data_IF_894103095111
#
_entry.id   IF_894103095111
#
_cell.length_a   1.000
_cell.length_b   1.000
_cell.length_c   1.000
_cell.angle_alpha   90.00
_cell.angle_beta   90.00
_cell.angle_gamma   90.00
#
_symmetry.space_group_name_H-M   'P 1'
#
loop_
_entity.id
_entity.type
_entity.pdbx_description
1 polymer ?
#
# COMPACT_ATOMS: atom_id res chain seq x y z
N UNK A 1 23.89 -15.69 30.80
CA UNK A 1 24.12 -14.36 29.93
C UNK A 1 22.33 -13.85 29.57
N UNK A 2 22.26 -12.59 29.36
CA UNK A 2 20.81 -12.36 29.47
C UNK A 2 20.87 -12.53 28.12
N UNK A 3 19.54 -13.04 27.20
CA UNK A 3 19.24 -13.08 26.45
C UNK A 3 19.17 -11.92 25.49
N UNK A 4 20.20 -12.19 24.15
CA UNK A 4 20.37 -10.63 23.21
C UNK A 4 19.13 -10.43 22.31
N UNK A 5 18.73 -8.93 22.34
CA UNK A 5 17.76 -8.98 21.26
C UNK A 5 18.71 -7.42 20.10
N UNK A 6 18.34 -7.89 18.77
CA UNK A 6 18.72 -7.38 18.08
C UNK A 6 17.54 -6.60 17.00
N UNK A 7 17.82 -5.19 16.84
CA UNK A 7 16.65 -5.06 16.45
C UNK A 7 17.15 -3.24 16.53
N UNK A 8 16.97 -2.33 15.90
CA UNK A 8 16.83 -0.43 16.21
C UNK A 8 15.55 -0.58 16.89
N UNK A 9 16.44 0.55 17.53
CA UNK A 9 15.16 1.41 18.55
C UNK A 9 14.27 2.17 18.43
N UNK A 10 13.96 2.49 17.40
CA UNK A 10 13.14 3.19 16.84
C UNK A 10 11.87 2.03 16.51
N UNK A 11 12.08 0.90 16.62
CA UNK A 11 11.34 0.15 15.76
C UNK A 11 10.36 -0.17 16.77
N UNK A 12 8.97 -0.41 16.25
CA UNK A 12 7.66 -0.51 17.36
C UNK A 12 7.63 -2.17 17.42
N UNK A 13 8.22 -2.88 17.13
CA UNK A 13 8.38 -4.23 17.37
C UNK A 13 9.49 -4.69 18.55
N UNK A 14 10.26 -4.08 18.34
CA UNK A 14 11.53 -3.90 19.73
C UNK A 14 10.79 -3.44 20.72
N UNK A 15 10.63 -1.72 20.84
CA UNK A 15 9.60 -1.35 21.82
C UNK A 15 8.80 -2.53 23.03
N UNK A 16 8.00 -2.83 21.76
CA UNK A 16 6.71 -4.17 21.94
C UNK A 16 7.66 -5.37 22.76
N UNK A 17 8.27 -5.88 22.69
CA UNK A 17 9.29 -6.81 23.53
C UNK A 17 10.26 -6.60 24.65
N UNK A 18 10.91 -4.99 24.37
CA UNK A 18 11.16 -4.06 25.76
C UNK A 18 9.99 -4.49 26.64
N UNK A 19 8.83 -3.62 25.94
CA UNK A 19 7.72 -3.26 27.20
C UNK A 19 7.29 -5.33 27.66
N UNK A 20 7.25 -5.69 27.01
CA UNK A 20 7.22 -7.13 27.86
C UNK A 20 8.02 -7.68 28.91
N UNK A 21 9.42 -7.79 28.56
CA UNK A 21 10.67 -8.05 29.13
C UNK A 21 10.44 -7.33 30.45
N UNK A 22 10.45 -5.51 30.40
CA UNK A 22 10.23 -4.65 31.56
C UNK A 22 9.07 -5.38 32.45
N UNK A 23 7.59 -5.69 32.09
CA UNK A 23 6.62 -6.01 32.57
C UNK A 23 7.03 -7.57 32.87
N UNK A 24 7.79 -8.04 32.81
CA UNK A 24 7.64 -9.62 33.21
C UNK A 24 9.06 -9.88 33.91
N UNK A 25 9.82 -8.71 33.80
CA UNK A 25 10.93 -8.73 34.99
C UNK A 25 11.72 -9.28 34.08
N UNK A 26 12.29 -9.80 32.85
CA UNK A 26 13.40 -10.29 32.38
C UNK A 26 14.42 -8.94 31.97
N UNK A 27 15.58 -9.19 32.10
CA UNK A 27 16.90 -8.71 31.79
C UNK A 27 16.87 -9.21 29.92
N UNK A 28 17.26 -8.17 29.30
CA UNK A 28 17.48 -8.41 28.14
C UNK A 28 18.84 -7.61 27.19
N UNK A 29 19.62 -7.92 27.16
CA UNK A 29 21.21 -7.08 26.32
C UNK A 29 20.25 -6.77 24.92
N UNK A 30 20.40 -5.53 25.24
CA UNK A 30 19.72 -4.95 23.86
C UNK A 30 20.86 -3.75 23.10
N UNK A 31 21.59 -4.51 21.96
CA UNK A 31 22.30 -4.07 21.17
C UNK A 31 21.59 -2.44 20.11
N UNK A 32 21.54 -1.22 21.05
CA UNK A 32 21.09 -0.17 20.56
C UNK A 32 21.98 0.57 19.22
N UNK A 33 23.22 0.36 19.21
CA UNK A 33 23.65 0.76 17.81
C UNK A 33 23.55 -0.13 16.72
N UNK A 34 22.75 -0.77 16.65
CA UNK A 34 22.07 -1.54 15.49
C UNK A 34 21.43 -0.86 14.44
N UNK A 35 21.40 -0.62 13.15
CA UNK A 35 21.00 0.22 12.37
C UNK A 35 20.50 -0.48 11.09
N UNK A 36 19.63 -0.05 10.59
CA UNK A 36 18.63 -0.72 9.03
C UNK A 36 19.79 -0.38 8.18
N UNK A 37 20.91 0.40 8.08
CA UNK A 37 21.82 0.16 6.36
C UNK A 37 22.87 -0.76 6.95
N UNK A 38 23.42 -1.12 7.87
CA UNK A 38 24.85 -1.22 7.92
C UNK A 38 25.05 -2.57 8.03
N UNK A 39 23.56 -3.38 8.81
CA UNK A 39 24.27 -4.58 9.90
C UNK A 39 22.90 -5.31 8.89
N UNK A 40 22.09 -5.27 8.78
CA UNK A 40 20.80 -5.73 7.90
C UNK A 40 21.28 -6.34 6.86
N UNK A 41 21.86 -7.58 6.86
CA UNK A 41 21.94 -8.71 5.51
C UNK A 41 23.55 -9.19 5.51
N UNK A 42 23.87 -8.82 6.42
CA UNK A 42 25.23 -9.24 6.40
C UNK A 42 25.13 -10.80 6.36
N UNK A 43 26.07 -11.29 6.02
CA UNK A 43 26.28 -12.85 5.51
C UNK A 43 26.35 -13.83 6.88
N UNK A 44 26.71 -12.94 8.45
CA UNK A 44 26.48 -13.21 9.38
C UNK A 44 25.66 -13.12 10.12
N UNK A 45 24.86 -12.15 10.09
CA UNK A 45 23.20 -11.91 10.17
C UNK A 45 22.22 -12.68 9.84
N UNK A 46 22.29 -13.18 8.39
CA UNK A 46 21.70 -13.98 7.50
C UNK A 46 21.51 -15.87 8.00
N UNK A 47 23.23 -15.99 8.20
CA UNK A 47 23.17 -17.35 8.52
C UNK A 47 22.69 -18.11 10.24
N UNK A 48 22.33 -16.79 11.38
CA UNK A 48 21.05 -16.88 12.20
C UNK A 48 19.97 -16.83 12.18
N UNK A 49 19.67 -15.85 11.06
CA UNK A 49 18.69 -15.11 10.97
C UNK A 49 18.11 -15.47 8.92
N UNK A 50 17.66 -15.87 8.70
CA UNK A 50 17.53 -16.35 7.18
C UNK A 50 16.75 -15.58 6.78
N UNK A 51 15.82 -15.45 7.54
CA UNK A 51 14.16 -14.61 6.68
C UNK A 51 14.86 -12.71 6.71
N UNK A 52 16.15 -13.00 7.74
CA UNK A 52 16.22 -11.47 6.93
C UNK A 52 15.57 -10.17 7.95
N UNK A 53 15.04 -10.74 8.75
CA UNK A 53 13.76 -9.62 9.49
C UNK A 53 14.53 -9.32 10.66
N UNK A 54 14.32 -8.10 11.54
CA UNK A 54 13.91 -7.87 12.82
C UNK A 54 12.64 -7.52 13.62
N UNK A 55 12.63 -7.45 14.63
CA UNK A 55 13.22 -8.16 16.33
C UNK A 55 14.07 -9.74 16.01
N UNK A 56 14.87 -10.10 16.57
CA UNK A 56 15.79 -10.95 16.81
C UNK A 56 16.13 -11.46 17.92
N UNK A 57 15.64 -12.83 18.85
CA UNK A 57 15.71 -12.52 19.86
C UNK A 57 17.02 -14.04 20.54
N UNK A 58 18.51 -13.79 20.60
CA UNK A 58 19.18 -15.23 20.63
C UNK A 58 19.34 -15.42 22.34
N UNK A 59 19.22 -16.57 22.52
CA UNK A 59 19.24 -16.98 24.04
C UNK A 59 20.25 -17.67 24.15
N UNK A 60 20.91 -18.44 25.15
CA UNK A 60 22.49 -18.21 25.98
C UNK A 60 22.39 -19.48 25.12
N UNK A 61 22.12 -20.29 24.86
CA UNK A 61 22.01 -21.77 23.98
C UNK A 61 22.10 -21.65 22.20
N UNK A 62 21.97 -20.44 21.98
CA UNK A 62 22.45 -20.15 21.03
C UNK A 62 21.33 -20.38 19.86
N UNK A 63 19.94 -20.83 20.83
CA UNK A 63 18.51 -20.68 19.65
C UNK A 63 17.95 -19.53 19.38
N UNK A 64 17.39 -18.87 18.02
CA UNK A 64 17.34 -17.88 17.34
C UNK A 64 16.00 -17.79 17.42
N UNK A 65 15.09 -16.77 17.96
CA UNK A 65 13.67 -16.97 18.40
C UNK A 65 13.38 -15.76 16.90
N UNK A 66 12.40 -16.13 16.53
CA UNK A 66 11.74 -14.66 15.14
C UNK A 66 10.38 -14.29 15.48
N UNK A 67 10.25 -13.73 15.11
CA UNK A 67 8.33 -12.79 15.17
C UNK A 67 8.16 -12.20 16.85
N UNK A 68 7.73 -10.77 16.77
CA UNK A 68 7.77 -10.30 17.90
C UNK A 68 6.64 -10.98 18.60
N UNK A 69 5.39 -12.10 18.16
CA UNK A 69 4.84 -12.41 19.09
C UNK A 69 5.11 -13.45 19.84
N UNK A 70 5.99 -14.21 18.98
CA UNK A 70 6.88 -15.52 19.64
C UNK A 70 8.00 -15.03 20.96
N UNK A 71 8.54 -14.01 20.23
CA UNK A 71 9.60 -13.72 21.42
C UNK A 71 8.79 -12.90 22.52
N UNK A 72 7.68 -12.42 22.48
CA UNK A 72 6.94 -11.84 23.48
C UNK A 72 6.43 -12.92 24.36
N UNK A 73 5.58 -13.93 23.87
CA UNK A 73 5.04 -15.18 24.74
C UNK A 73 5.98 -15.86 25.20
N UNK A 74 7.38 -16.17 24.69
CA UNK A 74 8.71 -17.01 25.56
C UNK A 74 8.57 -15.96 26.86
N UNK A 75 9.32 -14.32 26.22
CA UNK A 75 9.64 -13.43 28.07
C UNK A 75 8.34 -13.59 28.56
N UNK A 76 7.55 -13.36 28.43
CA UNK A 76 6.30 -13.16 29.44
C UNK A 76 6.17 -14.73 29.93
N UNK A 77 6.07 -15.93 29.04
CA UNK A 77 6.08 -17.50 30.03
C UNK A 77 7.85 -17.40 31.02
N UNK A 78 8.76 -16.72 30.86
CA UNK A 78 9.80 -17.12 31.50
C UNK A 78 9.76 -16.24 32.94
N UNK A 79 9.51 -14.94 32.49
CA UNK A 79 9.54 -13.91 33.43
C UNK A 79 8.45 -14.42 34.57
N UNK A 80 8.44 -13.34 35.72
CA UNK A 80 7.62 -13.43 37.07
C UNK A 80 6.13 -12.85 37.14
N UNK A 81 6.25 -12.68 36.38
CA UNK A 81 4.75 -11.67 36.10
C UNK A 81 3.81 -12.69 35.10
N UNK A 82 3.15 -13.36 36.23
CA UNK A 82 2.16 -14.73 35.45
C UNK A 82 0.92 -13.70 34.44
N UNK A 83 0.75 -12.38 34.97
CA UNK A 83 -0.69 -11.47 34.18
C UNK A 83 -0.38 -11.33 33.00
N UNK A 84 0.39 -11.41 32.29
CA UNK A 84 1.18 -11.01 31.07
C UNK A 84 0.38 -11.83 29.80
N UNK A 85 0.45 -12.99 30.03
CA UNK A 85 -0.45 -14.15 29.77
C UNK A 85 -1.49 -15.21 30.56
N UNK A 86 -2.62 -15.13 30.70
CA UNK A 86 -3.76 -15.83 31.92
C UNK A 86 -3.30 -17.22 31.47
N UNK A 87 -3.53 -18.02 32.65
CA UNK A 87 -3.73 -19.39 32.48
C UNK A 87 -5.16 -19.88 32.25
N UNK A 88 -6.00 -19.16 32.33
CA UNK A 88 -7.36 -19.59 31.57
C UNK A 88 -7.26 -20.06 30.30
N UNK A 89 -7.07 -21.01 29.29
CA UNK A 89 -6.88 -20.94 28.28
C UNK A 89 -8.27 -20.81 27.32
N UNK A 90 -9.50 -20.31 28.16
CA UNK A 90 -9.77 -19.11 26.95
C UNK A 90 -9.86 -17.42 27.72
N UNK A 91 -9.13 -17.14 28.34
CA UNK A 91 -8.82 -15.89 28.35
C UNK A 91 -7.37 -15.57 27.41
N UNK A 92 -6.49 -16.80 27.59
CA UNK A 92 -5.14 -17.13 26.49
C UNK A 92 -5.84 -16.66 25.33
N UNK A 93 -6.71 -17.31 24.64
CA UNK A 93 -7.06 -17.26 23.13
C UNK A 93 -7.78 -15.98 23.22
N UNK A 94 -8.26 -15.26 23.80
CA UNK A 94 -8.41 -14.00 23.40
C UNK A 94 -7.42 -13.01 23.45
N UNK A 95 -6.03 -13.21 24.61
CA UNK A 95 -5.06 -12.16 24.16
C UNK A 95 -4.72 -12.46 22.99
N UNK A 96 -4.52 -13.84 22.62
CA UNK A 96 -3.95 -14.17 20.77
C UNK A 96 -4.71 -13.70 20.11
N UNK A 97 -5.93 -13.81 19.99
CA UNK A 97 -6.76 -12.56 19.31
C UNK A 97 -6.22 -11.40 18.94
N UNK A 98 -6.45 -10.58 20.42
CA UNK A 98 -5.48 -9.50 20.30
C UNK A 98 -4.72 -8.81 19.39
N UNK A 99 -3.53 -10.01 19.94
CA UNK A 99 -2.13 -9.99 19.28
C UNK A 99 -1.83 -9.74 17.64
N UNK A 100 -3.24 -10.83 17.33
CA UNK A 100 -3.44 -10.98 15.95
C UNK A 100 -3.89 -9.82 15.26
N UNK A 101 -4.75 -9.55 15.98
CA UNK A 101 -5.50 -8.24 15.19
C UNK A 101 -4.56 -6.67 15.43
N UNK A 102 -3.58 -6.80 15.88
CA UNK A 102 -2.87 -6.02 16.32
C UNK A 102 -2.01 -6.02 15.35
N UNK A 103 -1.70 -7.24 14.83
CA UNK A 103 -0.40 -6.87 13.46
C UNK A 103 -1.07 -6.86 12.41
N UNK A 104 -1.70 -7.82 11.93
CA UNK A 104 -2.87 -8.14 10.86
C UNK A 104 -3.92 -7.21 10.18
N UNK A 105 -4.59 -6.65 11.28
CA UNK A 105 -5.32 -5.53 11.08
C UNK A 105 -4.92 -3.73 11.08
N UNK A 106 -3.91 -3.83 12.03
CA UNK A 106 -3.51 -2.66 12.32
C UNK A 106 -2.17 -2.44 12.14
N UNK A 107 -1.07 -2.89 12.46
CA UNK A 107 -0.01 -2.88 12.64
C UNK A 107 0.63 -2.62 10.90
N UNK A 108 0.33 -3.68 10.53
CA UNK A 108 0.70 -4.26 8.88
C UNK A 108 -0.06 -3.34 8.20
N UNK A 109 -1.11 -3.16 8.06
CA UNK A 109 -1.86 -2.23 6.88
C UNK A 109 -1.57 -1.23 6.93
N UNK A 110 -1.25 0.00 8.40
CA UNK A 110 -0.78 0.85 8.96
C UNK A 110 0.50 1.36 8.37
N UNK A 111 1.26 0.47 8.60
CA UNK A 111 3.31 0.21 8.30
C UNK A 111 2.76 0.88 6.59
N UNK A 112 1.94 0.11 5.49
CA UNK A 112 1.58 0.28 4.28
C UNK A 112 1.53 1.68 3.60
N UNK A 113 -0.01 2.19 4.90
CA UNK A 113 -0.14 3.84 4.82
C UNK A 113 0.81 4.30 4.82
N UNK A 114 1.49 4.14 5.84
CA UNK A 114 2.83 5.29 6.31
C UNK A 114 3.99 4.95 5.39
N UNK A 115 3.94 3.80 4.56
CA UNK A 115 5.13 3.92 3.34
C UNK A 115 4.68 4.66 2.11
N UNK A 116 3.10 4.62 1.87
CA UNK A 116 2.84 5.44 0.67
C UNK A 116 2.85 6.58 1.13
N UNK A 117 2.48 7.37 2.21
CA UNK A 117 2.90 8.84 2.67
C UNK A 117 4.15 9.16 2.86
N UNK A 118 5.19 8.18 3.06
CA UNK A 118 6.28 8.97 3.16
C UNK A 118 7.52 8.56 1.75
N UNK A 119 6.63 8.18 0.76
CA UNK A 119 7.41 7.74 -0.58
C UNK A 119 8.39 6.21 -0.80
N UNK A 120 8.16 5.53 0.42
CA UNK A 120 8.95 4.66 0.18
C UNK A 120 7.91 3.15 -0.33
N UNK A 121 6.76 3.45 -1.03
CA UNK A 121 5.67 2.42 -1.54
C UNK A 121 4.95 3.42 -2.91
N UNK A 122 5.16 2.91 -4.02
CA UNK A 122 4.31 3.56 -4.76
C UNK A 122 2.82 3.72 -3.85
N UNK A 123 2.33 4.87 -4.14
CA UNK A 123 0.87 5.83 -3.79
C UNK A 123 -0.31 5.48 -4.57
N UNK A 124 -1.33 4.54 -3.95
CA UNK A 124 -2.39 4.48 -5.02
C UNK A 124 -3.88 4.90 -4.18
N UNK A 125 -4.51 5.25 -4.75
CA UNK A 125 -5.41 6.31 -4.16
C UNK A 125 -6.06 5.35 -3.63
N UNK A 126 -6.90 4.14 -4.21
CA UNK A 126 -8.10 3.07 -3.79
C UNK A 126 -7.47 2.40 -2.96
N UNK A 127 -6.24 1.85 -3.38
CA UNK A 127 -5.56 1.06 -2.02
C UNK A 127 -5.51 1.64 -1.00
N UNK A 128 -4.56 2.93 -0.74
CA UNK A 128 -4.73 3.56 0.43
C UNK A 128 -5.94 3.91 1.35
N UNK A 129 -7.27 4.47 0.78
CA UNK A 129 -8.50 4.99 1.06
C UNK A 129 -8.73 3.23 1.84
N UNK A 130 -8.47 2.00 1.10
CA UNK A 130 -9.01 1.28 1.27
C UNK A 130 -8.31 0.95 2.71
N UNK A 131 -7.28 0.73 2.97
CA UNK A 131 -6.20 0.53 4.12
C UNK A 131 -6.25 1.73 5.49
N UNK A 132 -6.76 2.64 4.95
CA UNK A 132 -6.72 3.74 6.00
C UNK A 132 -8.27 3.57 6.57
N UNK A 133 -9.68 3.21 5.99
CA UNK A 133 -11.05 2.81 6.00
C UNK A 133 -10.95 1.35 6.88
N UNK A 134 -9.92 0.44 6.57
CA UNK A 134 -9.75 -0.99 7.56
C UNK A 134 -8.81 -0.30 8.26
N UNK A 135 -8.09 0.14 8.84
CA UNK A 135 -7.62 0.32 10.39
C UNK A 135 -8.22 1.29 10.78
N UNK A 136 -8.80 2.24 10.77
CA UNK A 136 -9.56 3.46 11.53
C UNK A 136 -10.59 2.67 11.38
N UNK A 137 -11.91 1.39 10.91
CA UNK A 137 -12.57 0.66 11.49
C UNK A 137 -12.06 -0.06 12.82
N UNK A 138 -10.72 -0.95 12.48
CA UNK A 138 -10.72 -1.12 13.79
C UNK A 138 -10.26 -0.62 15.18
N UNK A 139 -9.32 0.51 14.75
CA UNK A 139 -9.45 1.51 16.56
C UNK A 139 -10.54 1.99 16.93
N UNK A 140 -11.70 2.07 15.96
CA UNK A 140 -12.79 2.19 16.41
C UNK A 140 -13.60 1.13 17.53
N UNK A 141 -13.79 0.44 16.85
CA UNK A 141 -14.15 -0.93 17.37
C UNK A 141 -13.35 -1.26 19.25
N UNK A 142 -11.90 -0.97 18.65
CA UNK A 142 -11.42 -1.21 19.88
C UNK A 142 -11.49 -0.06 20.83
N UNK A 143 -12.02 1.06 20.47
CA UNK A 143 -12.27 2.46 21.27
C UNK A 143 -13.65 2.12 21.92
N UNK A 144 -14.63 1.33 21.17
CA UNK A 144 -15.97 1.05 22.08
C UNK A 144 -15.79 -0.02 23.00
N UNK A 145 -15.01 -0.99 22.50
CA UNK A 145 -14.79 -1.98 23.74
C UNK A 145 -14.06 -1.05 24.92
N UNK A 146 -12.97 -0.23 24.94
CA UNK A 146 -12.58 0.26 25.78
C UNK A 146 -13.16 1.67 26.48
N UNK A 147 -14.36 1.92 26.01
CA UNK A 147 -15.36 2.91 26.77
C UNK A 147 -15.64 2.46 28.10
N UNK A 148 -15.35 0.84 28.19
CA UNK A 148 -16.50 -0.07 29.43
C UNK A 148 -15.16 -0.84 30.40
N UNK A 149 -13.86 -0.54 30.14
CA UNK A 149 -12.79 -1.01 30.84
C UNK A 149 -11.58 -0.60 30.95
N UNK A 150 -10.44 -0.61 31.47
CA UNK A 150 -9.28 -0.36 31.28
C UNK A 150 -8.08 -0.83 30.47
N UNK A 151 -8.62 -2.62 30.41
CA UNK A 151 -7.21 -3.03 29.90
C UNK A 151 -8.18 -3.84 28.92
N UNK A 152 -7.97 -4.29 27.54
CA UNK A 152 -8.58 -5.45 26.83
C UNK A 152 -9.00 -6.69 27.57
N UNK A 153 -8.13 -7.73 28.18
CA UNK A 153 -8.55 -8.79 28.79
C UNK A 153 -8.06 -8.76 30.11
N UNK A 154 -9.32 -8.68 30.98
CA UNK A 154 -9.28 -9.01 32.76
C UNK A 154 -8.82 -7.30 32.98
N UNK A 155 -8.39 -7.53 34.30
CA UNK A 155 -8.41 -5.96 35.11
C UNK A 155 -6.75 -5.58 35.31
N UNK A 156 -5.70 -6.63 34.43
CA UNK A 156 -4.23 -6.21 34.40
C UNK A 156 -3.69 -6.12 33.19
N UNK A 157 -2.53 -5.71 32.68
CA UNK A 157 -2.25 -5.48 31.68
C UNK A 157 -1.36 -6.84 30.92
N UNK A 158 -2.24 -7.03 30.00
CA UNK A 158 -1.88 -8.56 29.21
C UNK A 158 -1.16 -8.18 28.17
N UNK A 159 -0.42 -9.10 27.44
CA UNK A 159 -0.03 -9.01 26.12
C UNK A 159 -0.90 -8.20 24.77
N UNK A 160 -2.05 -8.62 24.98
CA UNK A 160 -3.15 -8.07 24.23
C UNK A 160 -2.77 -6.22 24.26
N UNK A 161 -2.94 -5.66 25.51
CA UNK A 161 -2.72 -4.38 26.28
C UNK A 161 -1.20 -4.07 25.09
N UNK A 162 -0.38 -4.18 25.22
CA UNK A 162 1.10 -4.17 24.44
C UNK A 162 1.09 -3.88 23.30
N UNK A 163 0.43 -5.21 22.96
CA UNK A 163 0.25 -5.41 21.17
C UNK A 163 -0.33 -4.26 20.44
N UNK A 164 -1.58 -4.37 20.85
CA UNK A 164 -2.57 -2.63 20.74
C UNK A 164 -1.69 -1.57 20.94
N UNK A 165 -1.51 -1.16 22.00
CA UNK A 165 -0.44 -0.24 22.17
C UNK A 165 0.17 0.70 21.22
N UNK A 166 1.16 -0.56 21.05
CA UNK A 166 2.45 -0.47 19.92
C UNK A 166 1.74 -0.34 18.80
N UNK A 167 0.54 -1.38 18.43
CA UNK A 167 0.22 -1.02 17.15
C UNK A 167 -0.30 0.59 16.35
N UNK A 168 -1.00 0.96 18.00
CA UNK A 168 -1.61 2.35 17.41
C UNK A 168 -0.71 3.33 18.01
N UNK A 169 0.05 3.40 18.45
CA UNK A 169 1.35 4.22 18.53
C UNK A 169 2.05 4.41 17.67
N UNK A 170 2.62 3.58 16.50
CA UNK A 170 2.68 3.55 15.17
C UNK A 170 2.19 4.27 14.45
N UNK A 171 1.19 4.14 14.64
CA UNK A 171 0.12 4.90 13.45
C UNK A 171 -0.28 6.11 14.02
N UNK A 172 0.02 6.60 14.95
CA UNK A 172 -0.26 7.99 15.94
C UNK A 172 0.46 8.89 15.71
N UNK A 173 2.06 7.94 15.86
CA UNK A 173 3.25 8.80 15.62
C UNK A 173 3.93 9.37 13.98
N UNK A 174 2.59 8.62 13.05
CA UNK A 174 2.65 9.04 11.79
C UNK A 174 1.65 9.33 10.88
N UNK A 175 0.38 8.99 10.63
CA UNK A 175 -0.79 9.23 9.97
C UNK A 175 -2.07 9.62 10.72
N UNK A 176 -2.40 9.45 11.80
CA UNK A 176 -3.44 9.24 12.23
C UNK A 176 -3.23 10.20 13.91
N UNK A 177 -3.98 11.58 12.95
CA UNK A 177 -3.76 12.73 13.36
C UNK A 177 -4.59 13.17 14.53
N UNK A 178 -4.53 14.59 15.07
CA UNK A 178 -5.28 15.13 16.22
C UNK A 178 -6.41 14.92 16.00
N UNK A 179 -7.13 15.17 14.88
CA UNK A 179 -8.75 15.30 14.32
C UNK A 179 -8.90 13.51 14.57
N UNK A 180 -8.37 12.64 13.81
CA UNK A 180 -8.73 11.76 13.94
C UNK A 180 -8.34 11.02 15.40
N UNK A 181 -7.77 11.02 15.96
CA UNK A 181 -7.59 10.68 17.64
C UNK A 181 -8.62 11.05 18.54
N UNK A 182 -9.14 12.70 18.43
CA UNK A 182 -10.61 12.97 18.80
C UNK A 182 -11.31 11.70 18.80
N UNK A 183 -11.64 11.54 17.91
CA UNK A 183 -12.94 10.42 17.48
C UNK A 183 -12.62 8.83 18.12
N UNK A 184 -11.09 8.61 18.96
CA UNK A 184 -10.97 7.55 19.13
C UNK A 184 -10.49 7.74 20.91
N UNK A 185 -11.66 8.29 21.78
CA UNK A 185 -10.36 9.09 22.83
C UNK A 185 -10.61 8.05 23.93
N UNK A 186 -10.92 6.99 24.17
CA UNK A 186 -11.08 5.44 25.03
C UNK A 186 -9.85 5.06 24.89
N UNK A 187 -9.45 4.50 23.09
CA UNK A 187 -8.26 4.09 22.85
C UNK A 187 -6.84 5.11 23.43
N UNK A 188 -7.48 6.53 22.36
CA UNK A 188 -6.28 7.09 23.08
C UNK A 188 -5.76 7.33 24.80
N UNK A 189 -6.49 7.29 25.75
CA UNK A 189 -6.25 7.43 27.23
C UNK A 189 -5.70 6.12 27.06
N UNK A 190 -6.24 5.16 26.70
CA UNK A 190 -5.33 3.44 26.77
C UNK A 190 -3.92 3.24 26.25
N UNK A 191 -4.28 3.69 25.33
CA UNK A 191 -2.33 4.28 24.64
C UNK A 191 -1.37 5.26 25.75
N UNK A 192 -1.70 6.28 25.89
CA UNK A 192 -1.40 7.08 27.02
C UNK A 192 -0.69 6.37 28.66
N UNK A 193 -2.20 5.70 29.02
CA UNK A 193 -2.01 4.52 30.03
C UNK A 193 -0.70 3.60 29.98
N UNK A 194 -1.00 3.05 28.50
CA UNK A 194 0.38 1.83 28.33
C UNK A 194 1.77 2.74 28.36
N UNK A 195 2.16 3.52 27.48
CA UNK A 195 3.30 4.06 27.28
C UNK A 195 3.48 5.25 28.40
N UNK A 196 3.02 5.54 29.03
CA UNK A 196 3.21 6.50 30.31
C UNK A 196 3.07 5.35 31.72
N UNK A 197 3.31 3.98 31.38
CA UNK A 197 3.40 3.11 32.78
C UNK A 197 4.82 3.14 33.18
N UNK A 198 4.99 3.25 34.33
CA UNK A 198 6.17 3.39 35.25
C UNK A 198 7.46 2.35 34.69
N UNK A 199 7.43 1.26 34.57
CA UNK A 199 8.30 0.77 33.48
C UNK A 199 8.89 0.50 32.30
N UNK A 200 7.60 1.66 31.57
CA UNK A 200 7.60 1.32 29.86
C UNK A 200 7.95 3.10 29.37
N UNK A 201 7.70 3.53 30.34
CA UNK A 201 7.96 5.16 29.98
C UNK A 201 9.17 5.85 29.04
N UNK A 202 10.35 5.08 29.83
CA UNK A 202 11.83 5.04 29.07
C UNK A 202 12.07 4.57 27.63
N UNK A 203 11.19 3.61 27.78
CA UNK A 203 11.06 2.85 26.31
C UNK A 203 10.57 3.28 25.11
N UNK A 204 9.33 4.37 25.61
CA UNK A 204 8.41 4.82 24.78
C UNK A 204 9.14 6.48 24.76
N UNK A 205 10.46 7.23 24.94
CA UNK A 205 11.07 8.37 25.34
C UNK A 205 11.21 8.61 24.16
N UNK A 206 11.54 9.87 23.31
CA UNK A 206 10.49 10.42 23.41
C UNK A 206 9.80 9.70 22.26
N UNK A 207 8.11 9.97 22.71
CA UNK A 207 7.12 9.97 21.56
C UNK A 207 6.21 10.98 20.95
N UNK A 208 6.01 11.57 19.90
CA UNK A 208 5.53 12.64 19.49
C UNK A 208 4.09 12.34 18.35
N UNK A 209 3.03 12.28 18.57
CA UNK A 209 1.64 11.94 18.04
C UNK A 209 1.71 13.33 16.62
N UNK A 210 1.60 12.60 15.79
CA UNK A 210 1.19 13.28 14.79
C UNK A 210 0.36 14.54 14.71
N UNK A 211 0.21 15.59 14.78
CA UNK A 211 -0.76 16.65 14.83
C UNK A 211 -1.82 16.86 13.48
N UNK A 212 -0.52 16.27 12.41
CA UNK A 212 -1.25 16.41 11.30
C UNK A 212 -0.84 15.77 10.64
N UNK A 213 -1.66 14.79 9.70
CA UNK A 213 -1.47 13.77 8.61
C UNK A 213 -0.80 14.21 7.77
N UNK A 214 0.39 13.85 7.11
CA UNK A 214 1.40 14.04 6.05
C UNK A 214 0.32 13.95 4.83
N UNK A 215 0.66 14.75 3.23
CA UNK A 215 0.51 14.39 2.40
C UNK A 215 0.86 13.44 1.63
N UNK A 216 0.11 13.04 0.84
CA UNK A 216 0.85 11.66 -0.11
C UNK A 216 2.03 12.22 -0.54
N UNK A 217 3.46 11.73 -0.23
CA UNK A 217 4.92 12.41 -1.35
C UNK A 217 5.19 11.10 -2.91
N UNK A 218 5.64 11.87 -3.94
CA UNK A 218 5.50 10.93 -4.98
C UNK A 218 7.03 9.89 -4.63
N UNK A 219 7.04 9.14 -4.93
CA UNK A 219 7.90 7.79 -4.99
C UNK A 219 9.57 8.29 -5.15
N UNK A 220 9.76 8.25 -4.64
CA UNK A 220 11.82 8.71 -3.93
C UNK A 220 12.67 8.10 -4.86
N UNK A 221 12.89 8.85 -6.45
CA UNK A 221 13.31 7.74 -7.61
C UNK A 221 15.32 7.84 -7.08
N UNK A 222 15.69 6.65 -7.13
CA UNK A 222 16.64 6.27 -5.86
C UNK A 222 18.01 6.73 -7.26
N UNK A 223 17.76 7.21 -8.40
CA UNK A 223 18.46 7.72 -9.43
C UNK A 223 19.17 9.03 -9.06
N UNK A 224 17.76 9.77 -8.47
CA UNK A 224 18.81 11.07 -7.47
C UNK A 224 19.71 11.96 -6.70
N UNK A 225 19.12 10.50 -5.90
CA UNK A 225 20.23 10.42 -4.49
C UNK A 225 21.82 10.42 -4.66
N UNK A 226 22.32 9.58 -5.98
CA UNK A 226 23.58 9.68 -6.95
C UNK A 226 24.16 10.40 -7.13
N UNK A 227 23.51 11.97 -7.27
CA UNK A 227 24.16 13.25 -7.96
C UNK A 227 24.15 13.84 -7.40
N UNK A 228 24.04 14.27 -5.65
CA UNK A 228 24.44 15.13 -5.44
C UNK A 228 25.97 15.01 -3.93
N UNK A 229 26.84 13.98 -4.57
CA UNK A 229 27.99 13.87 -3.70
C UNK A 229 28.81 14.35 -5.07
N UNK A 230 29.48 15.72 -4.20
CA UNK A 230 30.91 16.20 -5.12
C UNK A 230 31.87 15.30 -5.14
N UNK A 231 32.00 14.72 -6.56
CA UNK A 231 33.38 14.03 -6.98
C UNK A 231 34.46 15.08 -6.83
N UNK A 232 35.68 14.58 -5.90
CA UNK A 232 36.96 15.26 -6.72
C UNK A 232 37.74 14.69 -8.12
N UNK A 233 38.18 15.44 -8.81
CA UNK A 233 39.00 15.49 -9.62
C UNK A 233 39.68 15.06 -9.62
N UNK A 234 40.38 13.76 -10.78
CA UNK A 234 41.56 13.44 -10.94
C UNK A 234 41.51 12.51 -11.91
N UNK A 235 42.59 13.11 -12.70
CA UNK A 235 42.87 12.63 -14.53
C UNK A 235 42.93 11.48 -15.14
N UNK A 236 42.69 11.92 -16.44
CA UNK A 236 42.82 10.86 -17.74
C UNK A 236 44.21 9.84 -17.44
N UNK A 237 43.53 8.73 -17.92
CA UNK A 237 44.45 8.41 -19.57
C UNK A 237 44.21 6.64 -18.95
N UNK A 238 44.71 5.68 -20.48
CA UNK A 238 43.75 5.05 -21.02
C UNK A 238 43.55 3.49 -21.00
N UNK A 239 42.48 3.06 -21.39
CA UNK A 239 42.10 1.79 -22.28
C UNK A 239 43.11 0.59 -21.86
N UNK A 240 42.46 -0.72 -21.64
CA UNK A 240 42.98 -1.92 -22.27
C UNK A 240 41.29 -3.01 -22.03
N UNK A 241 40.99 -3.57 -23.21
CA UNK A 241 40.02 -4.56 -23.08
C UNK A 241 40.27 -5.99 -22.40
N UNK A 242 39.25 -6.81 -21.91
CA UNK A 242 39.29 -7.97 -21.91
C UNK A 242 38.13 -8.49 -21.40
N UNK A 243 37.29 -9.24 -22.04
CA UNK A 243 35.84 -9.97 -22.39
C UNK A 243 36.08 -10.77 -21.25
N UNK A 244 35.31 -11.19 -21.00
CA UNK A 244 34.71 -13.10 -20.80
C UNK A 244 32.87 -13.14 -19.80
N UNK A 245 32.43 -13.83 -20.58
CA UNK A 245 31.31 -14.57 -20.93
C UNK A 245 31.09 -15.83 -19.54
N UNK A 246 29.53 -15.55 -18.95
CA UNK A 246 29.83 -16.62 -18.76
C UNK A 246 27.84 -16.75 -18.79
N UNK A 247 27.27 -17.64 -20.37
CA UNK A 247 26.02 -17.69 -20.27
C UNK A 247 25.78 -18.84 -19.62
N UNK A 248 24.25 -18.52 -18.93
CA UNK A 248 23.06 -19.52 -19.22
C UNK A 248 21.52 -19.77 -19.88
N UNK A 249 21.16 -20.61 -20.38
CA UNK A 249 20.65 -20.50 -21.46
C UNK A 249 19.57 -19.83 -21.71
N UNK A 250 19.19 -18.94 -22.41
CA UNK A 250 17.53 -18.34 -22.92
C UNK A 250 17.35 -19.44 -23.99
N UNK A 251 16.06 -19.63 -23.53
CA UNK A 251 14.52 -19.96 -24.62
C UNK A 251 14.89 -19.29 -25.80
N UNK A 252 15.01 -19.29 -27.22
CA UNK A 252 14.82 -18.24 -28.44
C UNK A 252 13.40 -18.09 -28.25
N UNK A 253 13.93 -16.11 -27.51
CA UNK A 253 12.17 -15.80 -28.58
C UNK A 253 11.83 -15.09 -29.57
N UNK A 254 10.70 -15.84 -30.47
CA UNK A 254 10.60 -15.51 -31.77
C UNK A 254 10.58 -13.86 -31.89
N UNK A 255 11.06 -13.27 -32.36
CA UNK A 255 11.16 -11.86 -33.38
C UNK A 255 9.93 -11.63 -33.10
N UNK A 256 9.48 -10.49 -32.04
CA UNK A 256 8.37 -9.80 -31.94
C UNK A 256 7.87 -8.83 -33.17
N UNK A 257 6.98 -9.20 -33.95
CA UNK A 257 6.73 -8.53 -34.78
C UNK A 257 6.19 -6.68 -34.85
N UNK A 258 6.57 -5.95 -35.84
CA UNK A 258 6.44 -5.09 -35.02
C UNK A 258 5.30 -4.78 -35.18
N UNK A 259 4.96 -4.01 -34.37
CA UNK A 259 3.03 -3.29 -33.89
C UNK A 259 3.27 -2.19 -35.13
N UNK A 260 1.89 -2.16 -35.80
CA UNK A 260 1.94 -1.13 -36.94
C UNK A 260 1.27 0.23 -36.12
N UNK A 261 1.24 0.48 -35.18
CA UNK A 261 1.16 1.92 -33.81
C UNK A 261 2.18 2.49 -33.71
N UNK A 262 3.46 1.36 -33.59
CA UNK A 262 4.92 2.22 -33.32
C UNK A 262 5.46 3.01 -34.94
N UNK A 263 4.94 2.54 -35.77
CA UNK A 263 4.99 3.50 -36.80
C UNK A 263 4.18 4.64 -37.37
N UNK A 264 3.45 4.91 -36.71
CA UNK A 264 2.63 6.62 -36.44
C UNK A 264 3.91 7.51 -35.81
N UNK A 265 3.20 8.60 -36.27
CA UNK A 265 4.04 9.91 -36.24
C UNK A 265 3.79 10.23 -34.97
N UNK A 266 5.32 10.91 -34.67
CA UNK A 266 5.26 11.09 -32.82
C UNK A 266 3.92 11.84 -32.71
N UNK A 267 3.61 11.77 -31.31
CA UNK A 267 2.80 12.23 -30.80
C UNK A 267 3.42 13.57 -29.82
N UNK A 268 2.88 14.82 -29.50
CA UNK A 268 3.26 15.66 -28.42
C UNK A 268 2.40 15.16 -26.96
N UNK A 269 1.18 14.13 -27.26
CA UNK A 269 0.66 14.01 -26.68
C UNK A 269 1.63 12.70 -25.73
N UNK A 270 2.08 12.70 -24.46
CA UNK A 270 2.73 11.90 -24.02
C UNK A 270 1.47 10.59 -22.74
N UNK A 271 1.14 9.37 -23.05
CA UNK A 271 0.25 8.55 -22.53
C UNK A 271 0.40 8.38 -21.35
N UNK A 272 1.83 7.95 -20.69
CA UNK A 272 2.54 7.83 -19.91
C UNK A 272 2.38 9.01 -18.67
N UNK A 273 2.69 10.15 -19.01
CA UNK A 273 2.48 11.12 -18.61
C UNK A 273 1.45 11.81 -18.38
N UNK A 274 -0.19 11.69 -18.79
CA UNK A 274 -1.13 11.12 -18.71
C UNK A 274 -1.68 10.28 -17.59
N UNK A 275 -1.43 9.15 -17.75
CA UNK A 275 -1.38 7.87 -16.67
C UNK A 275 -0.72 8.29 -15.35
N UNK A 276 0.32 9.37 -15.12
CA UNK A 276 0.60 9.49 -13.97
C UNK A 276 -0.22 11.05 -13.78
N UNK A 277 -0.58 11.69 -14.06
CA UNK A 277 -1.23 12.84 -14.06
C UNK A 277 -2.76 12.47 -14.06
N UNK A 278 -3.26 11.49 -14.19
CA UNK A 278 -4.49 10.76 -13.88
C UNK A 278 -4.18 10.11 -12.13
N UNK A 279 -3.15 9.82 -11.91
CA UNK A 279 -2.75 8.99 -10.73
C UNK A 279 -2.78 9.50 -9.57
N UNK A 280 -2.00 11.25 -9.82
CA UNK A 280 -1.89 11.89 -8.55
C UNK A 280 -2.37 12.76 -8.43
N UNK A 281 -3.13 13.63 -9.51
CA UNK A 281 -4.08 14.62 -9.46
C UNK A 281 -5.79 14.68 -9.48
N UNK A 282 -5.90 15.52 -8.31
CA UNK A 282 -8.08 15.07 -8.09
C UNK A 282 -8.21 15.49 -9.79
N UNK A 283 -9.56 14.50 -10.43
CA UNK A 283 -9.51 14.37 -12.14
C UNK A 283 -10.12 15.82 -12.26
N UNK A 284 -11.14 16.11 -11.18
CA UNK A 284 -11.56 17.80 -11.70
C UNK A 284 -11.04 19.18 -11.32
N UNK A 285 -10.80 20.42 -11.90
CA UNK A 285 -10.81 21.40 -10.82
C UNK A 285 -9.74 22.06 -11.60
N UNK A 286 -9.38 22.94 -11.29
CA UNK A 286 -8.55 24.21 -12.16
C UNK A 286 -6.93 23.59 -12.76
N UNK A 287 -6.93 22.80 -11.34
CA UNK A 287 -5.33 22.31 -11.25
C UNK A 287 -5.63 20.06 -11.73
N UNK A 288 -6.61 19.90 -11.79
CA UNK A 288 -7.09 18.65 -11.93
C UNK A 288 -6.10 18.15 -13.40
N UNK A 289 -6.50 16.92 -13.15
CA UNK A 289 -5.69 15.85 -14.26
C UNK A 289 -6.52 16.27 -15.80
N UNK A 290 -7.83 16.47 -15.52
CA UNK A 290 -8.80 16.70 -17.02
C UNK A 290 -8.02 18.00 -17.20
N UNK A 291 -8.21 19.36 -16.36
CA UNK A 291 -7.31 20.65 -17.20
C UNK A 291 -6.35 19.67 -17.99
N UNK A 292 -5.43 19.04 -17.16
CA UNK A 292 -3.66 18.72 -17.93
C UNK A 292 -4.14 18.53 -19.41
N UNK A 293 -5.10 17.10 -19.27
CA UNK A 293 -5.70 16.54 -20.68
C UNK A 293 -6.22 17.48 -21.43
N UNK A 294 -6.59 18.55 -21.57
CA UNK A 294 -7.33 19.85 -22.10
C UNK A 294 -5.95 20.23 -23.12
N UNK A 295 -5.31 20.43 -21.96
CA UNK A 295 -4.28 21.47 -22.36
C UNK A 295 -2.89 20.91 -23.71
N UNK A 296 -2.93 19.20 -23.14
CA UNK A 296 -1.97 18.36 -23.88
C UNK A 296 -2.74 17.77 -24.65
N UNK A 297 -3.64 17.68 -25.17
CA UNK A 297 -4.18 16.60 -25.65
C UNK A 297 -3.94 16.45 -27.25
N UNK A 298 -3.28 15.39 -27.79
CA UNK A 298 -3.35 15.96 -28.94
C UNK A 298 -4.31 15.00 -29.94
N UNK A 299 -4.81 15.45 -30.97
CA UNK A 299 -6.30 14.78 -31.65
C UNK A 299 -5.81 13.98 -32.81
N UNK A 300 -4.80 14.55 -33.16
CA UNK A 300 -4.21 13.51 -34.33
C UNK A 300 -3.63 12.89 -34.09
N UNK A 301 -2.45 12.06 -32.79
CA UNK A 301 -1.91 11.20 -32.52
C UNK A 301 -3.05 10.27 -31.82
N UNK A 302 -3.86 10.84 -30.85
CA UNK A 302 -4.87 10.25 -30.17
C UNK A 302 -6.25 10.24 -30.37
N UNK A 303 -7.15 9.55 -29.83
CA UNK A 303 -8.58 9.39 -30.50
C UNK A 303 -9.49 8.68 -29.09
N UNK A 304 -10.40 8.79 -28.75
CA UNK A 304 -10.78 9.17 -27.47
C UNK A 304 -12.68 7.74 -27.77
N UNK A 305 -12.44 7.33 -27.37
CA UNK A 305 -13.54 6.27 -27.52
C UNK A 305 -14.97 5.87 -26.44
N UNK A 306 -15.96 6.02 -26.48
CA UNK A 306 -17.06 5.20 -25.60
C UNK A 306 -16.87 3.69 -25.97
N UNK A 307 -16.14 3.24 -25.05
CA UNK A 307 -16.94 1.67 -24.50
C UNK A 307 -18.25 0.82 -23.85
N UNK A 308 -18.62 0.20 -24.49
CA UNK A 308 -19.97 -0.19 -24.00
C UNK A 308 -20.04 -2.22 -24.23
N UNK A 309 -20.67 -2.73 -23.31
CA UNK A 309 -20.57 -4.11 -22.87
C UNK A 309 -21.97 -4.39 -24.09
N UNK A 310 -21.70 -5.64 -24.67
CA UNK A 310 -22.97 -5.26 -25.79
C UNK A 310 -23.97 -6.33 -24.61
N UNK A 311 -23.89 -6.98 -23.84
CA UNK A 311 -24.69 -8.20 -23.17
C UNK A 311 -24.98 -7.84 -21.75
N UNK A 312 -25.71 -6.28 -21.55
CA UNK A 312 -25.75 -5.84 -20.25
C UNK A 312 -26.53 -6.79 -19.21
N UNK A 313 -27.74 -7.73 -20.07
CA UNK A 313 -28.97 -8.73 -19.82
C UNK A 313 -28.47 -9.33 -18.80
N UNK A 314 -26.88 -10.31 -19.25
CA UNK A 314 -26.52 -10.82 -18.51
C UNK A 314 -25.47 -10.56 -17.00
N UNK A 315 -25.66 -9.29 -16.90
CA UNK A 315 -25.12 -8.94 -15.97
C UNK A 315 -25.76 -9.22 -14.31
N UNK A 316 -25.43 -9.78 -13.18
CA UNK A 316 -26.11 -10.14 -12.40
C UNK A 316 -25.33 -9.34 -11.15
N UNK A 317 -24.33 -9.52 -9.98
CA UNK A 317 -24.31 -8.62 -9.24
C UNK A 317 -22.96 -7.83 -9.54
N UNK A 318 -22.92 -6.31 -8.82
CA UNK A 318 -21.85 -5.08 -9.41
C UNK A 318 -20.44 -5.92 -9.26
N UNK A 319 -20.16 -6.49 -8.53
CA UNK A 319 -18.55 -7.25 -8.41
C UNK A 319 -18.05 -7.91 -9.54
N UNK A 320 -19.66 -8.78 -9.87
CA UNK A 320 -19.42 -10.26 -11.05
C UNK A 320 -18.71 -9.12 -12.10
N UNK A 321 -19.49 -7.74 -12.81
CA UNK A 321 -19.58 -6.75 -13.33
C UNK A 321 -18.05 -6.12 -13.58
N UNK A 322 -17.52 -6.08 -12.16
CA UNK A 322 -16.37 -4.72 -12.52
C UNK A 322 -15.16 -6.32 -12.85
N UNK A 323 -15.70 -7.53 -12.22
CA UNK A 323 -14.15 -8.57 -12.27
C UNK A 323 -14.59 -8.59 -14.16
N UNK A 324 -15.85 -8.65 -14.77
CA UNK A 324 -15.59 -8.60 -16.39
C UNK A 324 -14.28 -7.35 -16.59
N UNK A 325 -15.20 -6.27 -16.48
CA UNK A 325 -14.19 -5.25 -16.77
C UNK A 325 -12.86 -5.24 -16.21
N UNK A 326 -12.45 -6.30 -15.23
CA UNK A 326 -11.07 -6.42 -15.15
C UNK A 326 -10.34 -7.44 -15.56
N UNK A 327 -10.92 -8.29 -16.17
CA UNK A 327 -10.47 -9.30 -17.15
C UNK A 327 -10.70 -8.87 -18.95
N UNK A 328 -11.56 -7.85 -19.40
CA UNK A 328 -11.06 -7.23 -20.58
C UNK A 328 -9.90 -6.65 -20.54
N UNK A 329 -9.53 -5.48 -19.03
CA UNK A 329 -8.41 -5.04 -19.26
C UNK A 329 -7.31 -5.74 -19.20
N UNK A 330 -7.21 -6.88 -18.26
CA UNK A 330 -5.94 -7.88 -18.80
C UNK A 330 -5.38 -8.52 -19.62
N UNK A 331 -6.59 -8.96 -20.52
CA UNK A 331 -6.33 -8.70 -21.94
C UNK A 331 -5.89 -7.94 -23.01
N UNK A 332 -6.12 -6.67 -22.47
CA UNK A 332 -5.62 -5.68 -23.24
C UNK A 332 -4.51 -5.33 -22.79
N UNK A 333 -3.45 -6.15 -21.74
CA UNK A 333 -2.41 -6.13 -21.42
C UNK A 333 -1.31 -5.54 -22.67
N UNK A 334 -1.09 -6.42 -23.85
CA UNK A 334 -0.38 -6.14 -24.86
C UNK A 334 -0.73 -4.99 -25.01
N UNK A 335 -1.60 -3.92 -25.16
CA UNK A 335 -1.73 -2.93 -25.84
C UNK A 335 -1.50 -1.96 -24.74
N UNK A 336 -0.52 -2.28 -23.24
CA UNK A 336 -0.91 -1.05 -22.47
C UNK A 336 0.12 0.33 -22.90
N UNK A 337 0.90 0.43 -23.51
CA UNK A 337 1.72 1.04 -23.88
C UNK A 337 0.92 2.24 -25.02
N UNK A 338 -0.65 1.48 -25.48
CA UNK A 338 -1.23 2.25 -26.58
C UNK A 338 -2.27 3.08 -26.23
N UNK A 339 -2.68 2.52 -24.97
CA UNK A 339 -4.19 2.95 -24.67
C UNK A 339 -4.17 2.90 -23.20
N UNK A 340 -4.92 4.05 -22.99
CA UNK A 340 -5.69 4.19 -20.90
C UNK A 340 -7.19 4.05 -21.35
N UNK A 341 -7.87 3.62 -20.03
CA UNK A 341 -8.88 3.24 -20.20
C UNK A 341 -9.18 3.53 -18.64
N UNK A 342 -10.53 3.97 -18.51
CA UNK A 342 -11.63 4.46 -17.52
C UNK A 342 -13.08 3.83 -17.66
N UNK A 343 -13.42 2.33 -17.60
CA UNK A 343 -14.71 1.29 -17.61
C UNK A 343 -15.30 1.28 -16.52
N UNK A 344 -16.20 1.60 -16.16
CA UNK A 344 -17.35 1.34 -14.67
C UNK A 344 -18.64 0.35 -15.06
N UNK A 345 -19.16 0.29 -13.77
CA UNK A 345 -19.91 -0.62 -13.68
C UNK A 345 -21.17 0.71 -13.12
N UNK A 346 -22.53 0.82 -13.77
CA UNK A 346 -23.52 1.91 -13.21
C UNK A 346 -24.72 1.08 -13.16
N UNK A 347 -25.48 1.08 -11.84
CA UNK A 347 -26.48 1.16 -11.46
C UNK A 347 -26.60 -0.07 -10.37
N UNK A 348 -27.07 -1.26 -10.32
CA UNK A 348 -27.18 -1.99 -9.11
C UNK A 348 -27.01 -3.25 -9.63
N UNK A 349 -27.06 -4.54 -8.39
CA UNK A 349 -27.31 -5.70 -8.99
C UNK A 349 -28.66 -6.53 -9.99
N UNK A 350 -28.55 -6.65 -10.87
CA UNK A 350 -29.34 -6.98 -11.50
C UNK A 350 -30.21 -6.10 -12.90
N UNK A 351 -29.75 -5.14 -12.40
CA UNK A 351 -30.10 -3.31 -13.41
C UNK A 351 -28.77 -3.13 -13.46
N UNK A 352 -27.75 -3.13 -14.45
CA UNK A 352 -26.18 -2.85 -14.04
C UNK A 352 -25.87 -2.44 -15.47
N UNK A 353 -25.07 -1.78 -16.35
CA UNK A 353 -24.49 -1.78 -17.55
C UNK A 353 -22.92 -1.40 -17.36
N UNK A 354 -22.45 -2.16 -18.00
CA UNK A 354 -20.80 -1.61 -18.55
C UNK A 354 -20.70 -0.58 -19.53
N UNK A 355 -20.04 0.50 -18.75
CA UNK A 355 -19.43 1.58 -19.96
C UNK A 355 -18.54 2.51 -19.41
N UNK A 356 -17.89 2.77 -20.19
CA UNK A 356 -17.09 4.09 -20.10
C UNK A 356 -16.05 4.59 -21.16
N UNK A 357 -14.29 4.99 -20.97
CA UNK A 357 -14.17 5.72 -22.38
C UNK A 357 -13.07 5.32 -21.88
N UNK A 358 -11.78 4.69 -23.27
CA UNK A 358 -11.01 4.37 -23.77
C UNK A 358 -10.19 5.89 -24.43
N UNK A 359 -8.64 5.96 -24.28
CA UNK A 359 -7.74 6.92 -25.06
C UNK A 359 -6.91 5.72 -25.73
N UNK A 360 -6.84 5.97 -26.89
CA UNK A 360 -6.08 5.21 -28.02
C UNK A 360 -5.45 5.98 -28.32
N UNK A 361 -4.54 5.10 -28.58
CA UNK A 361 -3.30 6.10 -29.73
C UNK A 361 -3.69 5.60 -31.16
N UNK A 362 -3.44 6.45 -32.28
CA UNK A 362 -3.97 6.84 -33.91
C UNK A 362 -5.50 7.13 -33.93
N UNK A 363 -6.03 6.66 -35.18
CA UNK A 363 -7.62 6.80 -34.95
C UNK A 363 -8.63 5.88 -35.23
N UNK A 364 -8.22 4.53 -35.02
CA UNK A 364 -9.03 3.60 -34.85
C UNK A 364 -8.80 2.83 -34.00
N UNK A 365 -9.81 2.36 -33.26
CA UNK A 365 -9.75 1.35 -32.04
C UNK A 365 -9.24 -0.07 -32.00
N UNK A 366 -9.87 -0.73 -33.07
CA UNK A 366 -9.66 -1.96 -33.33
C UNK A 366 -7.97 -2.31 -33.05
N UNK A 367 -6.97 -1.61 -34.06
CA UNK A 367 -6.01 -2.37 -33.87
C UNK A 367 -5.05 -2.30 -32.13
N UNK A 368 -5.91 -1.34 -31.38
CA UNK A 368 -5.06 -1.17 -30.27
C UNK A 368 -6.33 -2.45 -29.16
N UNK A 369 -7.62 -2.69 -29.32
CA UNK A 369 -8.48 -3.62 -28.47
C UNK A 369 -8.70 -5.08 -28.88
N UNK A 370 -8.28 -5.30 -30.14
CA UNK A 370 -8.11 -6.95 -31.15
C UNK A 370 -7.37 -7.78 -30.46
N UNK A 371 -6.04 -7.56 -29.52
CA UNK A 371 -5.36 -8.25 -28.58
C UNK A 371 -6.55 -8.93 -27.53
N UNK A 372 -7.37 -7.97 -27.40
CA UNK A 372 -8.26 -8.98 -26.52
C UNK A 372 -8.98 -9.78 -27.03
N UNK A 373 -9.38 -11.25 -27.04
CA UNK A 373 -10.23 -12.20 -27.88
C UNK A 373 -11.35 -12.14 -27.48
N UNK A 374 -11.67 -11.16 -26.75
CA UNK A 374 -13.56 -11.07 -26.55
C UNK A 374 -13.90 -9.34 -26.88
N UNK A 375 -12.79 -8.36 -27.55
CA UNK A 375 -12.82 -7.34 -27.85
C UNK A 375 -14.21 -7.29 -28.19
N UNK A 376 -14.71 -7.67 -29.36
CA UNK A 376 -16.22 -8.36 -30.04
C UNK A 376 -17.27 -8.15 -29.24
N UNK A 377 -17.28 -8.64 -27.62
CA UNK A 377 -18.28 -8.06 -26.98
C UNK A 377 -18.67 -7.33 -26.62
N UNK A 378 -18.07 -5.87 -27.15
CA UNK A 378 -17.87 -4.43 -26.83
C UNK A 378 -17.96 -3.51 -28.01
N UNK A 379 -18.74 -2.49 -27.83
CA UNK A 379 -18.94 -1.67 -28.74
C UNK A 379 -18.21 -0.64 -28.65
N UNK A 380 -17.74 0.46 -29.94
CA UNK A 380 -16.89 1.41 -30.08
C UNK A 380 -17.23 2.63 -30.52
N UNK A 381 -17.68 3.59 -29.67
CA UNK A 381 -17.82 5.26 -30.53
C UNK A 381 -17.11 5.83 -30.17
N UNK A 382 -16.40 7.16 -31.21
CA UNK A 382 -15.54 7.63 -31.14
C UNK A 382 -16.52 9.16 -30.28
N UNK A 383 -15.47 9.18 -29.78
CA UNK A 383 -16.38 10.97 -29.27
C UNK A 383 -15.35 11.88 -29.27
N UNK A 384 -15.96 12.78 -29.71
CA UNK A 384 -16.03 14.32 -29.70
C UNK A 384 -16.17 15.59 -29.33
N UNK A 385 -14.66 16.03 -28.55
CA UNK A 385 -14.35 16.62 -27.01
C UNK A 385 -15.50 18.01 -27.86
N UNK A 386 -15.44 18.42 -28.91
CA UNK A 386 -16.02 19.44 -29.28
C UNK A 386 -17.23 19.33 -29.24
N UNK A 387 -18.26 18.34 -28.55
CA UNK A 387 -19.73 18.05 -28.56
C UNK A 387 -19.40 17.87 -27.29
N UNK A 388 -20.84 18.84 -26.57
CA UNK A 388 -21.01 18.99 -25.06
C UNK A 388 -21.24 17.64 -24.31
N UNK A 389 -22.43 16.49 -25.22
CA UNK A 389 -22.49 15.34 -24.83
C UNK A 389 -21.53 14.47 -24.55
N UNK A 390 -21.01 14.10 -25.40
CA UNK A 390 -19.58 13.30 -25.83
C UNK A 390 -18.48 13.48 -24.54
N UNK A 391 -18.52 15.02 -24.34
CA UNK A 391 -17.04 15.73 -23.41
C UNK A 391 -18.04 15.54 -21.97
N UNK A 392 -19.53 15.70 -21.64
CA UNK A 392 -19.95 15.13 -20.37
C UNK A 392 -19.92 14.05 -20.12
N UNK A 393 -19.95 13.24 -21.25
CA UNK A 393 -19.78 11.63 -20.80
C UNK A 393 -18.25 10.88 -20.46
N UNK A 394 -17.46 11.68 -21.07
CA UNK A 394 -15.45 11.79 -21.14
C UNK A 394 -15.62 11.57 -19.43
N UNK A 395 -15.74 13.33 -19.01
CA UNK A 395 -15.68 13.67 -18.22
C UNK A 395 -15.90 12.67 -16.99
N UNK A 396 -17.38 12.31 -16.86
CA UNK A 396 -18.19 11.67 -15.87
C UNK A 396 -17.22 10.16 -15.61
N UNK A 397 -17.14 9.45 -16.71
CA UNK A 397 -16.45 8.44 -16.88
C UNK A 397 -15.06 8.65 -16.47
N UNK A 398 -14.22 9.58 -16.51
CA UNK A 398 -12.86 9.55 -15.66
C UNK A 398 -12.97 10.05 -14.48
N UNK A 399 -13.99 10.83 -13.97
CA UNK A 399 -14.55 11.09 -12.50
C UNK A 399 -15.03 10.33 -11.59
N UNK A 400 -15.86 9.12 -12.33
CA UNK A 400 -16.37 8.14 -12.03
C UNK A 400 -17.51 8.60 -10.98
N UNK A 401 -18.53 9.31 -11.93
CA UNK A 401 -19.36 10.48 -11.04
C UNK A 401 -20.19 10.57 -12.20
N UNK A 402 -20.27 9.29 -13.80
CA UNK A 402 -21.05 9.55 -14.92
C UNK A 402 -22.62 8.89 -14.27
N UNK A 403 -23.45 9.78 -14.73
CA UNK A 403 -24.65 9.24 -14.65
C UNK A 403 -25.77 9.05 -15.98
N UNK A 404 -25.95 7.60 -16.16
CA UNK A 404 -26.63 7.65 -17.51
C UNK A 404 -27.34 6.29 -17.06
N UNK A 405 -29.16 7.09 -18.02
CA UNK A 405 -30.52 6.74 -17.46
C UNK A 405 -30.93 6.27 -16.20
N UNK A 406 -30.52 7.29 -15.65
CA UNK A 406 -30.65 6.86 -14.18
C UNK A 406 -29.97 6.01 -13.41
N UNK A 407 -28.96 5.17 -14.02
CA UNK A 407 -28.03 4.42 -13.24
C UNK A 407 -26.82 5.25 -13.13
N UNK A 408 -26.33 5.34 -11.86
CA UNK A 408 -25.24 5.82 -11.10
C UNK A 408 -24.41 5.04 -11.44
N UNK A 409 -22.97 5.90 -11.04
CA UNK A 409 -21.29 5.02 -11.32
C UNK A 409 -21.47 3.91 -10.17
N UNK A 410 -21.24 2.90 -9.54
CA UNK A 410 -21.24 2.27 -9.02
C UNK A 410 -20.08 1.64 -8.30
N UNK A 411 -19.02 0.95 -9.25
CA UNK A 411 -17.78 0.34 -9.40
C UNK A 411 -17.29 0.56 -10.54
N UNK A 412 -15.62 0.67 -10.60
CA UNK A 412 -15.08 0.58 -12.43
C UNK A 412 -13.44 -0.01 -11.88
N UNK A 413 -12.95 0.29 -12.92
CA UNK A 413 -11.80 -0.44 -12.72
C UNK A 413 -10.67 0.89 -14.03
N UNK A 414 -9.40 1.37 -13.65
CA UNK A 414 -8.86 2.25 -14.89
C UNK A 414 -7.81 0.81 -15.78
N UNK A 415 -7.34 0.78 -16.81
CA UNK A 415 -5.83 0.79 -17.25
C UNK A 415 -5.05 1.56 -17.74
N UNK A 416 -4.35 1.55 -16.93
CA UNK A 416 -3.04 2.63 -17.04
C UNK A 416 -1.33 1.99 -17.33
#
# INVERSE_FOLDING_TARGET
MAPKLTGFPGNSRVRRILSVAALAGVELEHDKSFTFASEWKTPEFLEKNPFGFVPVLELEDGTTLRESAAIAEYIAEIGSNKNLIPSDPKLKAIVHSYQATADQEIFVPGGIVNAMLSGKAPYHKAVFQTLVDRVTGRLNVIDSILAKRTFLVGERVTLADIFVATAATSIFTTWFDAPARAKVPNLLRFVETIINHPKLKEIFTPIEFSEKAPAPQPPVNKEQKKKEEPKPKAEKAPKAKEEEEEEEPAVPAEPKAKNPLDDLPKSAFNLEEWKRQYSNLDTRGANGSLAWFYEKFDKEGFSIWRVDFKYNEELTQVFMSSNQVGGFFNRLEASRKYLFGSVGVLGKANDSVITGVLVLRGQDAEPVVNVAPDWESYSFKKLDLDNADDKAFFEGAMAWDLVENGREWADGKNFK
#
